data_IF_835171247383
#
_entry.id   IF_835171247383
#
_cell.length_a   1.000
_cell.length_b   1.000
_cell.length_c   1.000
_cell.angle_alpha   90.00
_cell.angle_beta   90.00
_cell.angle_gamma   90.00
#
_symmetry.space_group_name_H-M   'P 1'
#
loop_
_entity.id
_entity.type
_entity.pdbx_description
1 polymer ?
#
# COMPACT_ATOMS: atom_id res chain seq x y z
N UNK A 1 17.36 20.05 6.55
CA UNK A 1 17.42 20.45 5.25
C UNK A 1 17.23 18.43 4.70
N UNK A 2 18.47 17.91 4.12
CA UNK A 2 18.45 16.29 3.51
C UNK A 2 18.02 15.72 4.16
N UNK A 3 17.36 15.37 5.78
CA UNK A 3 16.98 14.60 6.81
C UNK A 3 15.27 14.47 6.46
N UNK A 4 15.17 15.42 7.03
CA UNK A 4 13.05 15.53 6.87
C UNK A 4 12.77 15.82 5.11
N UNK A 5 13.19 15.97 4.61
CA UNK A 5 13.66 15.71 3.06
C UNK A 5 13.07 14.31 2.29
N UNK A 6 14.00 13.56 3.58
CA UNK A 6 14.24 11.79 3.18
C UNK A 6 12.94 11.46 4.19
N UNK A 7 12.46 11.99 5.20
CA UNK A 7 11.42 11.21 6.30
C UNK A 7 9.77 11.79 5.57
N UNK A 8 9.50 13.15 5.31
CA UNK A 8 8.44 13.10 4.33
C UNK A 8 8.51 12.04 2.96
N UNK A 9 9.54 11.87 2.08
CA UNK A 9 9.34 10.66 1.02
C UNK A 9 9.03 9.39 1.62
N UNK A 10 10.12 9.16 2.83
CA UNK A 10 9.30 7.76 3.19
C UNK A 10 8.11 7.53 3.60
N UNK A 11 7.40 8.61 4.31
CA UNK A 11 6.17 9.26 4.76
C UNK A 11 5.19 8.73 3.43
N UNK A 12 5.01 9.59 2.23
CA UNK A 12 4.61 9.79 1.16
C UNK A 12 5.04 7.91 0.66
N UNK A 13 5.65 7.06 0.62
CA UNK A 13 6.12 6.09 0.40
C UNK A 13 5.34 4.58 0.65
N UNK A 14 4.69 5.17 2.62
CA UNK A 14 4.44 4.11 3.11
C UNK A 14 2.60 4.36 2.95
N UNK A 15 2.49 5.45 2.47
CA UNK A 15 0.89 5.91 2.34
C UNK A 15 0.48 4.90 0.56
N UNK A 16 1.38 5.40 -0.32
CA UNK A 16 1.28 4.67 -1.65
C UNK A 16 1.43 2.93 -1.55
N UNK A 17 1.94 2.20 -0.56
CA UNK A 17 1.97 1.02 0.16
C UNK A 17 0.63 0.31 0.35
N UNK A 18 0.03 1.32 1.11
CA UNK A 18 -1.47 1.04 1.72
C UNK A 18 -2.44 1.06 0.59
N UNK A 19 -2.28 2.15 -0.20
CA UNK A 19 -3.23 2.33 -1.40
C UNK A 19 -3.06 0.88 -2.57
N UNK A 20 -1.83 1.09 -2.58
CA UNK A 20 -1.48 -0.25 -3.74
C UNK A 20 -1.73 -1.64 -3.28
N UNK A 21 -1.98 -2.00 -1.83
CA UNK A 21 -2.32 -2.91 -1.59
C UNK A 21 -3.92 -3.23 -1.24
N UNK A 22 -4.28 -2.15 -0.75
CA UNK A 22 -5.80 -2.22 -0.87
C UNK A 22 -6.70 -2.17 -2.31
N UNK A 23 -6.38 -1.60 -3.10
CA UNK A 23 -6.30 -1.57 -4.70
C UNK A 23 -6.05 -3.59 -5.20
N UNK A 24 -5.12 -3.72 -5.54
CA UNK A 24 -4.80 -5.31 -5.52
C UNK A 24 -6.10 -6.23 -4.91
N UNK A 25 -6.27 -5.78 -3.36
CA UNK A 25 -7.08 -6.38 -2.67
C UNK A 25 -8.73 -6.49 -3.11
N UNK A 26 -8.60 -5.29 -4.19
CA UNK A 26 -9.96 -5.14 -4.38
C UNK A 26 -11.07 -4.29 -3.22
N UNK A 27 -10.11 -3.37 -2.30
CA UNK A 27 -10.89 -2.77 -1.49
C UNK A 27 -11.75 -1.45 -2.03
N UNK A 28 -12.96 -1.03 -1.66
CA UNK A 28 -13.18 0.49 -1.39
C UNK A 28 -12.56 1.40 -1.77
N UNK A 29 -12.96 2.63 -1.38
CA UNK A 29 -12.32 4.02 -1.69
C UNK A 29 -12.34 4.06 -0.14
N UNK A 30 -13.33 4.27 0.47
CA UNK A 30 -13.62 4.33 1.41
C UNK A 30 -13.16 3.33 2.62
N UNK A 31 -13.18 2.21 2.44
CA UNK A 31 -12.25 1.19 3.12
C UNK A 31 -10.36 1.17 3.51
N UNK A 32 -10.12 1.96 2.14
CA UNK A 32 -8.79 2.20 1.80
C UNK A 32 -8.85 3.74 2.49
N UNK A 33 -9.41 4.82 2.28
CA UNK A 33 -8.88 6.26 3.25
C UNK A 33 -9.06 5.74 4.22
N UNK A 34 -9.82 5.24 5.35
CA UNK A 34 -10.09 4.92 6.36
C UNK A 34 -8.75 3.87 7.04
N UNK A 35 -8.56 2.98 6.28
CA UNK A 35 -6.91 2.07 6.45
C UNK A 35 -5.92 2.96 6.08
N UNK A 36 -5.87 3.91 5.28
CA UNK A 36 -4.62 4.88 4.84
C UNK A 36 -4.39 5.82 6.44
N UNK A 37 -5.55 6.45 6.47
CA UNK A 37 -5.65 6.82 7.77
C UNK A 37 -4.81 6.28 9.27
N UNK A 38 -5.74 5.41 9.26
CA UNK A 38 -5.57 4.18 10.63
C UNK A 38 -3.55 4.34 10.84
N UNK A 39 -2.77 3.78 9.25
CA UNK A 39 -1.99 3.11 9.52
C UNK A 39 -0.81 4.29 9.41
N UNK A 40 -1.16 4.97 8.95
CA UNK A 40 0.01 6.21 8.47
C UNK A 40 -0.42 7.44 9.40
N UNK A 41 -1.56 7.95 9.75
CA UNK A 41 -1.94 9.16 10.23
C UNK A 41 -2.56 9.93 9.29
N UNK A 42 -2.00 9.68 7.94
CA UNK A 42 -2.25 10.92 6.73
C UNK A 42 -3.94 10.73 6.59
N UNK A 43 -3.55 12.34 6.44
CA UNK A 43 -5.20 12.53 5.68
C UNK A 43 -5.46 12.34 4.92
N UNK A 44 -6.72 11.66 4.61
CA UNK A 44 -6.62 11.05 2.79
C UNK A 44 -8.04 11.70 2.17
N UNK A 45 -8.18 11.97 1.21
CA UNK A 45 -9.65 12.21 0.21
C UNK A 45 -9.63 11.88 -0.73
N UNK A 46 -10.78 11.85 -1.52
CA UNK A 46 -10.62 10.76 -3.06
C UNK A 46 -10.01 11.53 -3.92
N UNK A 47 -10.16 12.61 -4.06
CA UNK A 47 -9.06 13.38 -4.96
C UNK A 47 -8.03 13.41 -4.73
N UNK A 48 -7.23 13.07 -3.69
CA UNK A 48 -5.76 12.67 -3.52
C UNK A 48 -5.67 11.22 -3.38
N UNK A 49 -6.59 10.42 -2.84
CA UNK A 49 -6.50 9.06 -3.17
C UNK A 49 -5.75 8.68 -4.70
N UNK A 50 -7.04 9.15 -5.96
CA UNK A 50 -7.09 8.69 -6.86
C UNK A 50 -5.94 9.29 -7.38
N UNK A 51 -5.44 10.31 -7.39
CA UNK A 51 -4.02 11.10 -7.39
C UNK A 51 -2.94 10.00 -7.43
N UNK A 52 -2.98 9.50 -5.80
CA UNK A 52 -2.01 8.23 -5.96
C UNK A 52 -1.95 7.74 -6.52
N UNK A 53 -3.14 6.70 -6.44
CA UNK A 53 -3.29 5.51 -7.39
C UNK A 53 -2.90 5.36 -8.72
N UNK A 54 -2.80 6.77 -9.34
CA UNK A 54 -2.54 6.64 -10.69
C UNK A 54 -1.29 7.01 -10.87
N UNK A 55 -0.09 7.75 -9.69
CA UNK A 55 1.03 7.24 -9.87
C UNK A 55 1.61 5.81 -9.51
N UNK A 56 0.92 5.46 -8.85
CA UNK A 56 1.25 3.98 -8.52
C UNK A 56 0.35 2.92 -9.85
N UNK A 57 -0.23 3.51 -10.43
CA UNK A 57 -0.45 2.37 -11.71
C UNK A 57 0.20 2.90 -12.50
N UNK A 58 0.71 4.09 -13.57
CA UNK A 58 1.95 4.30 -13.73
C UNK A 58 3.56 3.76 -13.80
N UNK A 59 3.51 3.41 -12.51
CA UNK A 59 4.92 3.12 -12.14
C UNK A 59 3.91 1.60 -12.14
N UNK A 60 3.58 0.83 -12.17
CA UNK A 60 3.34 -0.47 -12.41
C UNK A 60 3.16 -0.46 -14.15
N UNK A 61 2.83 0.28 -15.11
CA UNK A 61 3.09 0.23 -16.68
C UNK A 61 4.46 0.27 -17.00
N UNK A 62 4.98 1.06 -16.54
CA UNK A 62 6.48 1.36 -16.46
C UNK A 62 7.27 -0.09 -16.16
N UNK A 63 6.90 -0.64 -15.16
CA UNK A 63 7.57 -1.87 -14.93
C UNK A 63 6.95 -3.16 -15.57
N UNK A 64 5.92 -3.12 -16.59
CA UNK A 64 5.41 -4.56 -16.89
C UNK A 64 4.89 -5.43 -15.79
N UNK A 65 4.26 -5.20 -15.32
CA UNK A 65 4.06 -5.76 -13.39
C UNK A 65 2.50 -6.74 -13.90
N UNK A 66 1.90 -6.58 -15.10
CA UNK A 66 0.35 -7.00 -15.01
C UNK A 66 0.19 -8.69 -14.23
N UNK A 67 1.09 -9.73 -14.49
CA UNK A 67 0.65 -11.15 -14.31
C UNK A 67 1.17 -11.33 -13.14
N UNK A 68 2.17 -10.37 -12.58
CA UNK A 68 2.69 -10.60 -11.86
C UNK A 68 1.78 -9.66 -10.24
N UNK A 69 0.55 -9.89 -10.40
CA UNK A 69 -0.45 -8.93 -9.80
C UNK A 69 -0.88 -10.10 -8.87
N UNK A 70 -1.29 -11.12 -9.34
CA UNK A 70 -1.38 -12.54 -8.46
C UNK A 70 -0.62 -13.32 -7.83
N UNK A 71 0.62 -12.95 -8.15
CA UNK A 71 1.59 -13.52 -7.04
C UNK A 71 2.10 -12.82 -6.23
N UNK A 72 2.05 -11.20 -6.42
CA UNK A 72 2.33 -10.11 -5.39
C UNK A 72 0.87 -10.00 -4.83
N UNK A 73 0.09 -10.82 -4.92
CA UNK A 73 -1.08 -11.18 -3.66
C UNK A 73 -1.13 -12.03 -2.40
N UNK A 74 0.02 -12.95 -3.50
CA UNK A 74 0.23 -13.91 -2.31
C UNK A 74 1.15 -13.45 -1.45
N UNK A 75 2.60 -12.98 -1.76
CA UNK A 75 3.33 -12.75 -1.34
C UNK A 75 3.40 -11.65 -0.18
N UNK A 76 2.38 -10.65 -0.89
CA UNK A 76 1.65 -9.26 0.40
C UNK A 76 0.76 -10.25 1.57
N UNK A 77 0.29 -11.20 1.07
CA UNK A 77 -0.43 -12.09 2.23
C UNK A 77 0.66 -12.96 3.19
N UNK A 78 1.64 -13.21 2.74
CA UNK A 78 2.62 -14.03 3.48
C UNK A 78 3.39 -13.04 4.46
N UNK A 79 3.79 -11.33 3.97
CA UNK A 79 3.99 -10.55 4.94
C UNK A 79 3.14 -9.98 5.95
N UNK A 80 1.79 -9.55 5.45
CA UNK A 80 0.93 -9.58 6.67
C UNK A 80 1.21 -10.62 7.65
N UNK A 81 0.81 -12.02 7.55
CA UNK A 81 1.02 -13.04 8.37
C UNK A 81 2.35 -12.63 9.18
N UNK A 82 3.81 -12.62 8.49
CA UNK A 82 4.62 -12.14 9.12
C UNK A 82 5.07 -11.45 10.49
N UNK A 83 4.22 -10.05 9.80
CA UNK A 83 4.10 -8.67 10.27
C UNK A 83 2.92 -8.98 11.85
N UNK A 84 1.99 -9.55 11.16
CA UNK A 84 1.57 -9.98 12.89
C UNK A 84 2.12 -10.43 14.03
N UNK A 85 2.43 -11.63 13.50
CA UNK A 85 3.66 -12.75 14.34
C UNK A 85 4.76 -11.49 14.81
N UNK A 86 5.27 -11.02 13.82
CA UNK A 86 6.12 -9.92 14.88
C UNK A 86 5.94 -9.11 15.63
N UNK A 87 4.39 -8.04 15.19
CA UNK A 87 4.12 -7.58 16.38
C UNK A 87 3.51 -8.56 17.78
N UNK A 88 2.74 -9.41 17.78
CA UNK A 88 2.79 -10.06 18.94
C UNK A 88 3.79 -10.51 19.71
N UNK A 89 4.94 -10.72 19.16
CA UNK A 89 6.19 -10.93 19.86
C UNK A 89 6.89 -9.93 20.54
N UNK A 90 6.40 -9.07 19.47
CA UNK A 90 6.95 -7.46 19.99
C UNK A 90 6.40 -7.36 21.46
N UNK A 91 5.00 -7.20 21.42
CA UNK A 91 4.14 -7.27 22.47
C UNK A 91 4.65 -7.88 23.64
N UNK A 92 4.67 -9.47 23.64
CA UNK A 92 5.29 -10.27 24.42
C UNK A 92 6.29 -9.94 25.10
N UNK A 93 7.16 -9.35 24.43
CA UNK A 93 9.05 -9.23 24.88
C UNK A 93 8.63 -7.92 26.02
N UNK A 94 7.79 -7.18 25.93
CA UNK A 94 7.57 -5.80 26.69
C UNK A 94 7.05 -6.49 28.64
N UNK A 95 6.57 -8.21 28.41
CA UNK A 95 6.66 -8.42 29.53
C UNK A 95 7.28 -9.23 30.20
N UNK A 96 8.65 -9.37 29.81
CA UNK A 96 10.09 -9.73 29.82
C UNK A 96 10.70 -9.02 30.27
N UNK A 97 11.20 -8.04 29.40
CA UNK A 97 11.99 -6.73 29.85
C UNK A 97 11.66 -5.64 29.86
N UNK A 98 11.91 -4.34 30.64
CA UNK A 98 11.63 -3.18 31.17
C UNK A 98 11.80 -2.17 29.90
N UNK A 99 12.02 -2.70 28.33
CA UNK A 99 12.09 -2.47 27.02
C UNK A 99 11.38 -3.23 26.18
N UNK A 100 10.97 -3.34 25.14
CA UNK A 100 9.96 -4.24 24.48
C UNK A 100 11.91 -4.45 23.21
N UNK A 101 11.80 -5.81 22.83
CA UNK A 101 13.09 -6.08 21.76
C UNK A 101 13.39 -5.31 20.31
N UNK A 102 14.11 -4.92 20.79
CA UNK A 102 13.94 -4.29 19.59
C UNK A 102 14.69 -5.05 18.11
N UNK A 103 15.05 -6.12 18.36
CA UNK A 103 15.05 -6.91 16.72
C UNK A 103 13.71 -6.91 15.93
N UNK A 104 12.62 -7.11 16.84
CA UNK A 104 11.03 -7.05 16.24
C UNK A 104 11.21 -6.40 15.35
N UNK A 105 11.60 -4.97 16.53
CA UNK A 105 11.55 -3.73 15.10
C UNK A 105 12.16 -3.82 14.20
N UNK A 106 12.98 -4.11 13.88
CA UNK A 106 13.88 -3.88 12.85
C UNK A 106 13.52 -4.91 11.71
N UNK A 107 12.97 -6.28 12.23
CA UNK A 107 12.40 -7.63 11.04
C UNK A 107 10.89 -6.53 10.77
N UNK A 108 10.15 -5.77 10.99
CA UNK A 108 9.07 -5.09 10.83
C UNK A 108 9.61 -4.21 9.86
N UNK A 109 10.52 -3.72 9.87
CA UNK A 109 11.42 -3.03 8.51
C UNK A 109 11.54 -3.44 7.41
N UNK A 110 12.16 -4.78 7.68
CA UNK A 110 12.52 -5.46 6.92
C UNK A 110 11.04 -5.84 6.12
N UNK A 111 10.10 -6.41 6.42
CA UNK A 111 9.01 -6.23 5.84
C UNK A 111 8.39 -5.51 5.50
N UNK A 112 8.67 -4.01 5.76
CA UNK A 112 8.14 -2.94 5.02
C UNK A 112 9.11 -2.86 3.77
N UNK A 113 9.84 -3.00 3.89
CA UNK A 113 11.36 -3.12 2.73
C UNK A 113 10.34 -4.10 1.74
N UNK A 114 10.45 -4.88 1.96
CA UNK A 114 9.60 -6.15 1.30
C UNK A 114 8.51 -6.39 0.23
N UNK A 115 7.55 -5.42 1.52
CA UNK A 115 6.57 -5.31 0.87
C UNK A 115 6.29 -3.80 -0.28
N UNK A 116 7.35 -2.85 0.02
CA UNK A 116 7.63 -2.06 -0.82
C UNK A 116 8.17 -2.46 -2.77
N UNK A 117 8.98 -3.67 -2.24
CA UNK A 117 9.35 -4.04 -3.69
C UNK A 117 8.42 -4.78 -4.36
N UNK A 118 7.70 -5.23 -3.82
CA UNK A 118 6.69 -6.26 -4.14
C UNK A 118 5.78 -5.38 -5.14
N UNK A 119 5.23 -4.25 -4.48
CA UNK A 119 4.46 -3.25 -4.61
C UNK A 119 4.96 -2.51 -6.29
N UNK A 120 6.11 -2.50 -6.41
CA UNK A 120 7.06 -1.50 -7.23
C UNK A 120 7.38 -0.08 -7.00
N UNK A 121 7.03 -0.42 -5.60
CA UNK A 121 7.22 1.31 -4.53
C UNK A 121 8.60 1.37 -4.61
N UNK A 122 10.05 0.51 -4.41
CA UNK A 122 11.10 1.02 -4.00
C UNK A 122 11.86 1.52 -5.12
N UNK A 123 12.75 2.74 -3.40
CA UNK A 123 13.40 3.55 -4.23
C UNK A 123 14.99 3.00 -4.90
N UNK A 124 14.52 3.09 -6.36
CA UNK A 124 16.00 2.76 -7.29
C UNK A 124 15.16 2.88 -8.82
N UNK A 125 15.45 3.95 -9.03
CA UNK A 125 14.83 4.63 -11.07
C UNK A 125 16.94 3.84 -11.24
N UNK A 126 16.45 3.17 -12.14
CA UNK A 126 17.73 3.18 -13.40
C UNK A 126 17.58 4.26 -13.85
N UNK A 127 18.22 5.32 -13.75
CA UNK A 127 18.63 6.49 -14.60
C UNK A 127 18.13 6.47 -16.40
N UNK A 128 16.91 7.31 -16.58
CA UNK A 128 16.91 7.54 -17.83
C UNK A 128 16.59 6.12 -18.68
N UNK A 129 15.06 6.81 -19.20
CA UNK A 129 14.72 6.49 -20.90
C UNK A 129 13.57 7.38 -20.51
N UNK A 130 12.91 8.10 -21.63
CA UNK A 130 11.50 8.62 -21.68
C UNK A 130 11.11 7.98 -22.70
N UNK A 131 9.78 8.87 -23.06
CA UNK A 131 8.85 8.24 -24.49
C UNK A 131 7.74 6.88 -23.85
N UNK A 132 6.67 7.23 -25.01
CA UNK A 132 5.64 7.63 -24.59
C UNK A 132 3.94 7.49 -24.46
N UNK A 133 3.07 8.21 -24.27
CA UNK A 133 1.46 7.65 -24.19
C UNK A 133 1.18 6.28 -24.19
N UNK A 134 0.98 5.88 -22.83
CA UNK A 134 -0.16 5.00 -22.88
C UNK A 134 -1.62 5.09 -21.59
N UNK A 135 -2.66 5.30 -22.80
CA UNK A 135 -3.95 5.19 -22.47
C UNK A 135 -4.16 4.92 -21.38
N UNK A 136 -4.78 5.99 -20.47
CA UNK A 136 -4.93 6.05 -18.92
C UNK A 136 -6.04 4.71 -18.25
N UNK A 137 -5.40 3.83 -17.59
CA UNK A 137 -6.09 2.97 -17.30
C UNK A 137 -7.38 3.32 -16.65
N UNK A 138 -8.31 3.36 -16.91
CA UNK A 138 -9.62 3.28 -16.79
C UNK A 138 -10.12 2.79 -15.31
N UNK A 139 -9.45 3.23 -14.40
CA UNK A 139 -9.43 2.78 -12.72
C UNK A 139 -11.20 2.35 -12.47
N UNK A 140 -11.39 0.78 -12.84
CA UNK A 140 -12.50 0.24 -11.69
C UNK A 140 -12.30 0.08 -10.76
N UNK A 141 -13.14 1.12 -9.81
CA UNK A 141 -13.43 -0.02 -8.27
C UNK A 141 -14.53 -0.56 -8.72
N UNK A 142 -14.28 -1.42 -7.33
CA UNK A 142 -15.53 -2.36 -7.51
C UNK A 142 -16.74 -1.35 -5.83
N UNK A 143 -17.55 -0.82 -7.33
CA UNK A 143 -18.68 -0.17 -6.15
C UNK A 143 -19.16 -1.40 -5.96
N UNK A 144 -19.61 -1.56 -4.38
CA UNK A 144 -20.52 -2.13 -4.04
C UNK A 144 -21.93 -1.38 -3.98
N UNK A 145 -22.43 -2.08 -5.84
CA UNK A 145 -23.57 -1.72 -5.30
C UNK A 145 -24.56 -2.61 -3.99
N UNK A 146 -25.56 -1.49 -3.41
CA UNK A 146 -26.39 -1.79 -2.26
C UNK A 146 -27.49 -2.94 -3.15
N UNK A 147 -27.83 -3.75 -3.26
CA UNK A 147 -28.71 -4.69 -3.19
C UNK A 147 -29.71 -4.47 -2.69
N UNK A 148 -30.97 -3.90 -3.36
CA UNK A 148 -31.93 -3.79 -3.01
C UNK A 148 -32.53 -2.06 -2.77
N UNK A 149 -33.44 -1.77 -3.71
CA UNK A 149 -34.65 -1.30 -4.26
C UNK A 149 -35.29 -1.85 -5.51
N UNK A 150 -36.06 -2.71 -5.56
CA UNK A 150 -36.87 -2.91 -6.37
C UNK A 150 -37.55 -1.65 -6.97
N UNK A 151 -37.68 -1.52 -8.18
CA UNK A 151 -38.26 -0.47 -8.92
C UNK A 151 -40.49 -0.75 -8.48
N UNK A 152 -40.94 -0.40 -7.79
CA UNK A 152 -42.03 -0.39 -8.54
C UNK A 152 -42.34 0.44 -9.17
N UNK A 153 -43.34 -0.31 -10.22
CA UNK A 153 -43.25 0.70 -11.75
C UNK A 153 -44.87 1.42 -11.48
N UNK A 154 -44.97 2.15 -12.31
CA UNK A 154 -46.22 3.28 -12.53
C UNK A 154 -47.22 3.47 -11.58
#
# INVERSE_FOLDING_TARGET
>A
MKREEKETEFARERVKEVIAECFIKGWTKVKTIERVQRLTGEKMYPKKLNRMLAEILATWTRKGIKDKVLMRVVELKKIDVREAELWQAWEESKALDEGADARYLAELRRCSEQRSRLLGLAMKAPSAAREPDGEAATVVWKESKLYGTQPDGE
#
